data_IF_717382838553
#
_entry.id   IF_717382838553
#
_cell.length_a   1.000
_cell.length_b   1.000
_cell.length_c   1.000
_cell.angle_alpha   90.00
_cell.angle_beta   90.00
_cell.angle_gamma   90.00
#
_symmetry.space_group_name_H-M   'P 1'
#
loop_
_entity.id
_entity.type
_entity.pdbx_description
1 polymer ?
#
# COMPACT_ATOMS: atom_id res chain seq x y z
N UNK A 1 11.27 -38.69 71.29
CA UNK A 1 11.30 -37.89 72.50
C UNK A 1 12.14 -37.20 72.69
N UNK A 2 12.28 -35.70 72.51
CA UNK A 2 13.76 -35.17 73.04
C UNK A 2 12.85 -33.70 72.41
N UNK A 3 12.31 -33.00 73.69
CA UNK A 3 12.29 -31.08 73.79
C UNK A 3 12.71 -30.53 73.97
N UNK A 4 12.80 -29.44 73.17
CA UNK A 4 13.39 -28.05 72.64
C UNK A 4 12.55 -27.01 73.43
N UNK A 5 12.91 -26.37 74.34
CA UNK A 5 12.55 -25.36 75.37
C UNK A 5 12.33 -23.77 74.23
N UNK A 6 11.69 -22.91 74.52
CA UNK A 6 11.59 -21.64 73.93
C UNK A 6 12.31 -20.60 75.17
N UNK A 7 13.23 -19.95 74.16
CA UNK A 7 13.47 -18.77 75.54
C UNK A 7 13.14 -17.23 74.29
N UNK A 8 12.69 -16.64 74.82
CA UNK A 8 12.22 -15.12 74.15
C UNK A 8 13.29 -14.03 74.04
N UNK A 9 13.70 -13.73 73.12
CA UNK A 9 14.52 -12.44 73.29
C UNK A 9 13.99 -11.47 72.59
N UNK A 10 14.08 -10.11 73.43
CA UNK A 10 13.16 -8.91 73.29
C UNK A 10 14.46 -7.84 72.39
N UNK A 11 14.42 -7.99 71.42
CA UNK A 11 15.16 -6.93 70.40
C UNK A 11 14.11 -5.35 70.30
N UNK A 12 14.64 -4.99 70.69
CA UNK A 12 14.97 -2.69 70.76
C UNK A 12 14.49 -2.27 69.49
N UNK A 13 13.43 -1.58 68.80
CA UNK A 13 14.02 -0.79 67.63
C UNK A 13 13.95 0.45 67.88
N UNK A 14 15.11 0.51 67.73
CA UNK A 14 15.65 1.84 67.19
C UNK A 14 15.33 2.62 65.65
N UNK A 15 14.39 3.96 65.42
CA UNK A 15 14.71 3.79 64.22
C UNK A 15 15.19 4.36 63.77
N UNK A 16 15.72 4.30 62.65
CA UNK A 16 16.99 4.81 61.70
C UNK A 16 15.84 5.37 60.85
N UNK A 17 15.75 6.67 60.46
CA UNK A 17 15.75 7.44 59.76
C UNK A 17 16.39 7.66 58.91
N UNK A 18 16.23 7.23 57.68
CA UNK A 18 16.90 7.14 56.30
C UNK A 18 15.96 8.23 55.55
N UNK A 19 16.69 8.96 55.06
CA UNK A 19 16.22 10.50 54.07
C UNK A 19 17.02 9.73 52.69
N UNK A 20 15.65 8.87 52.03
CA UNK A 20 15.89 8.77 50.96
C UNK A 20 15.47 10.28 49.64
N UNK A 21 16.58 10.74 49.49
CA UNK A 21 16.18 12.05 48.74
C UNK A 21 16.32 11.49 46.99
N UNK A 22 14.81 11.16 46.65
CA UNK A 22 14.96 10.83 45.47
C UNK A 22 14.98 11.67 44.05
N UNK A 23 16.50 11.91 43.72
CA UNK A 23 16.86 12.64 42.49
C UNK A 23 15.53 11.66 41.57
N UNK A 24 14.40 12.35 41.33
CA UNK A 24 13.79 11.96 40.36
C UNK A 24 14.49 12.70 39.00
N UNK A 25 15.59 11.56 38.13
CA UNK A 25 15.83 11.86 37.19
C UNK A 25 14.60 11.93 35.98
N UNK A 26 14.18 13.00 35.87
CA UNK A 26 13.65 12.80 34.38
C UNK A 26 14.18 12.43 33.31
N UNK A 27 13.86 11.01 32.47
CA UNK A 27 14.53 10.34 31.61
C UNK A 27 13.17 11.16 30.77
N UNK A 28 13.52 11.76 30.28
CA UNK A 28 12.56 12.70 28.40
C UNK A 28 12.93 11.65 27.66
N UNK A 29 11.95 10.35 27.18
CA UNK A 29 11.98 9.78 26.50
C UNK A 29 12.27 10.88 25.48
N UNK A 30 12.61 11.31 25.13
CA UNK A 30 12.62 12.01 23.20
C UNK A 30 12.56 10.52 22.31
N UNK A 31 10.86 10.50 21.92
CA UNK A 31 10.47 10.04 20.71
C UNK A 31 11.45 10.78 19.92
N UNK A 32 12.65 10.22 19.62
CA UNK A 32 13.47 10.53 18.15
C UNK A 32 12.52 10.30 17.19
N UNK A 33 11.57 11.09 16.84
CA UNK A 33 11.37 11.21 15.34
C UNK A 33 12.87 11.11 14.61
N UNK A 34 12.43 9.76 13.78
CA UNK A 34 13.53 9.71 12.65
C UNK A 34 13.84 10.60 12.20
N UNK A 35 14.58 11.91 11.96
CA UNK A 35 15.21 13.13 11.46
C UNK A 35 14.66 12.54 10.06
N UNK A 36 13.36 13.14 9.17
CA UNK A 36 13.18 12.76 7.85
C UNK A 36 13.71 13.64 7.04
N UNK A 37 14.88 12.88 6.88
CA UNK A 37 16.42 13.40 6.69
C UNK A 37 16.27 13.15 4.52
N UNK A 38 15.74 14.22 4.22
CA UNK A 38 15.25 14.77 2.92
C UNK A 38 17.06 14.06 1.99
N UNK A 39 16.75 13.20 0.69
CA UNK A 39 17.49 12.85 -0.17
C UNK A 39 17.94 14.40 -0.66
N UNK A 40 17.06 15.35 -1.07
CA UNK A 40 17.24 16.73 -1.97
C UNK A 40 17.66 17.33 -0.81
N UNK A 41 18.95 18.34 -0.96
CA UNK A 41 18.83 19.95 0.10
C UNK A 41 17.85 20.72 -0.62
N UNK A 42 17.37 21.16 0.39
CA UNK A 42 16.53 22.19 0.35
C UNK A 42 15.09 21.87 0.48
N UNK A 43 14.42 20.49 0.43
CA UNK A 43 13.44 20.31 0.00
C UNK A 43 13.20 19.24 1.76
N UNK A 44 11.90 18.46 2.06
CA UNK A 44 11.60 17.93 3.32
C UNK A 44 11.01 16.67 2.48
N UNK A 45 11.20 15.74 2.55
CA UNK A 45 10.67 14.35 2.77
C UNK A 45 9.54 14.34 2.17
N UNK A 46 8.47 15.09 2.46
CA UNK A 46 7.17 15.49 2.15
C UNK A 46 6.94 15.71 0.73
N UNK A 47 7.52 16.94 0.75
CA UNK A 47 7.83 17.76 -0.72
C UNK A 47 8.38 16.91 -1.73
N UNK A 48 9.43 16.36 -1.47
CA UNK A 48 9.69 15.28 -2.50
C UNK A 48 9.23 14.51 -2.69
N UNK A 49 8.42 13.55 -2.01
CA UNK A 49 7.30 12.90 -2.26
C UNK A 49 6.56 13.33 -3.21
N UNK A 50 5.84 14.33 -2.81
CA UNK A 50 4.36 15.14 -3.54
C UNK A 50 4.76 15.51 -5.09
N UNK A 51 5.97 15.95 -5.20
CA UNK A 51 7.18 16.41 -6.25
C UNK A 51 6.87 15.37 -6.99
N UNK A 52 7.65 14.15 -6.76
CA UNK A 52 7.70 12.88 -7.11
C UNK A 52 6.44 12.43 -7.77
N UNK A 53 5.24 12.64 -6.79
CA UNK A 53 3.82 11.57 -7.09
C UNK A 53 3.40 12.45 -8.47
N UNK A 54 3.47 14.17 -8.15
CA UNK A 54 2.92 14.68 -9.34
C UNK A 54 3.61 14.40 -11.08
N UNK A 55 4.73 14.29 -10.32
CA UNK A 55 5.96 13.72 -11.73
C UNK A 55 5.53 12.57 -12.39
N UNK A 56 5.10 11.74 -11.48
CA UNK A 56 5.00 10.06 -11.66
C UNK A 56 3.35 10.04 -12.78
N UNK A 57 2.64 11.11 -11.38
CA UNK A 57 0.75 10.75 -12.03
C UNK A 57 0.35 11.82 -12.67
N UNK A 58 1.28 13.14 -13.12
CA UNK A 58 0.81 14.51 -14.14
C UNK A 58 1.33 14.20 -15.08
N UNK A 59 2.74 13.72 -15.12
CA UNK A 59 4.07 13.98 -16.22
C UNK A 59 4.51 15.63 -16.00
N UNK A 60 4.17 16.09 -14.49
CA UNK A 60 4.66 17.41 -14.71
C UNK A 60 5.97 17.49 -13.55
N UNK A 61 6.82 18.40 -14.31
CA UNK A 61 7.96 18.42 -13.45
C UNK A 61 7.90 19.40 -12.24
N UNK A 62 8.78 19.62 -11.22
CA UNK A 62 8.73 20.44 -10.14
C UNK A 62 8.24 21.92 -10.16
N UNK A 63 8.48 22.54 -11.92
CA UNK A 63 8.14 24.01 -11.96
C UNK A 63 7.31 23.54 -12.70
N UNK A 64 5.67 22.80 -12.71
CA UNK A 64 5.25 22.39 -13.48
C UNK A 64 5.41 22.93 -14.95
N UNK A 65 5.81 22.51 -15.29
CA UNK A 65 6.25 22.67 -17.08
C UNK A 65 6.23 20.80 -17.20
N UNK A 66 5.33 20.54 -18.56
CA UNK A 66 4.89 19.21 -19.10
C UNK A 66 6.86 17.97 -19.54
N UNK A 67 6.86 17.30 -18.52
CA UNK A 67 8.26 16.63 -19.09
C UNK A 67 8.27 16.08 -20.48
N UNK A 68 9.11 16.16 -20.87
CA UNK A 68 9.51 15.84 -22.32
C UNK A 68 9.70 14.68 -22.54
N UNK A 69 9.58 13.75 -23.45
CA UNK A 69 9.94 12.42 -23.74
C UNK A 69 9.77 12.13 -25.28
N UNK A 70 10.76 11.18 -25.60
CA UNK A 70 10.31 10.66 -27.21
C UNK A 70 9.56 8.95 -27.37
N UNK A 71 8.59 8.62 -27.70
CA UNK A 71 8.48 7.12 -27.83
C UNK A 71 8.81 6.75 -29.16
N UNK A 72 8.20 5.63 -29.62
CA UNK A 72 8.95 5.32 -30.88
C UNK A 72 10.30 5.66 -31.19
N UNK A 73 11.41 6.00 -30.73
CA UNK A 73 12.65 6.36 -30.57
C UNK A 73 12.50 8.14 -30.94
N UNK A 74 11.71 8.71 -31.89
CA UNK A 74 11.18 9.99 -32.79
C UNK A 74 10.74 10.46 -32.69
N UNK A 75 9.74 10.16 -31.81
CA UNK A 75 7.99 11.14 -31.72
C UNK A 75 8.37 11.61 -30.84
N UNK A 76 8.61 12.73 -30.42
CA UNK A 76 8.66 13.85 -28.60
C UNK A 76 6.66 13.97 -28.54
N UNK A 77 6.79 13.64 -27.22
CA UNK A 77 5.53 13.79 -26.77
C UNK A 77 5.22 14.73 -25.48
N UNK A 78 4.58 14.97 -24.42
CA UNK A 78 4.50 15.48 -23.64
C UNK A 78 4.53 13.98 -22.40
N UNK A 79 5.04 14.52 -20.86
CA UNK A 79 4.30 13.46 -19.88
C UNK A 79 3.24 13.82 -19.59
N UNK A 80 2.15 14.78 -20.07
CA UNK A 80 1.03 14.87 -19.38
C UNK A 80 0.02 14.22 -20.35
N UNK A 81 0.66 13.47 -21.38
CA UNK A 81 -0.10 12.47 -22.33
C UNK A 81 0.40 11.37 -22.24
N UNK A 82 1.44 11.18 -21.83
CA UNK A 82 2.20 9.85 -21.34
C UNK A 82 2.65 9.88 -20.27
N UNK A 83 2.29 9.75 -19.15
CA UNK A 83 2.54 9.76 -17.81
C UNK A 83 2.73 7.99 -17.22
N UNK A 84 3.79 7.95 -16.16
CA UNK A 84 4.39 6.87 -16.02
C UNK A 84 2.46 6.40 -15.50
N UNK A 85 1.94 6.91 -14.57
CA UNK A 85 0.67 6.05 -14.06
C UNK A 85 0.11 5.79 -15.50
N UNK A 86 0.00 5.79 -16.80
CA UNK A 86 -1.16 6.04 -16.98
C UNK A 86 -0.48 4.54 -18.05
N UNK A 87 0.38 3.63 -17.80
CA UNK A 87 0.68 2.38 -17.75
C UNK A 87 1.50 1.82 -16.93
N UNK A 88 1.97 2.69 -15.74
CA UNK A 88 1.74 1.64 -14.60
C UNK A 88 1.18 1.61 -13.33
N UNK A 89 -0.13 2.66 -13.59
CA UNK A 89 -1.17 2.46 -13.14
C UNK A 89 -0.76 3.20 -11.57
N UNK A 90 -1.54 3.54 -10.47
CA UNK A 90 -1.54 4.53 -9.53
C UNK A 90 -0.48 3.67 -8.72
N UNK A 91 -0.56 2.43 -8.78
CA UNK A 91 0.11 1.62 -7.72
C UNK A 91 1.63 1.59 -8.04
N UNK A 92 1.45 1.69 -9.12
CA UNK A 92 3.11 1.36 -9.89
C UNK A 92 3.34 -0.81 -9.96
N UNK A 93 2.14 -0.85 -9.70
CA UNK A 93 2.38 -2.44 -10.17
C UNK A 93 2.24 -3.32 -11.45
N UNK A 94 2.02 -1.78 -12.26
CA UNK A 94 1.96 -2.37 -13.70
C UNK A 94 0.47 -2.72 -14.46
N UNK A 95 0.83 -2.84 -15.75
CA UNK A 95 -0.58 -3.78 -16.62
C UNK A 95 -0.55 -4.56 -17.22
N UNK A 96 -1.27 -5.07 -17.79
CA UNK A 96 -1.20 -6.03 -19.20
C UNK A 96 -2.43 -5.11 -19.95
N UNK A 97 -2.18 -4.88 -20.95
CA UNK A 97 -2.99 -4.70 -22.52
C UNK A 97 -2.62 -5.08 -23.88
N UNK A 98 -3.19 -6.34 -23.97
CA UNK A 98 -3.18 -6.73 -24.96
C UNK A 98 -2.00 -7.44 -24.85
N UNK A 99 -0.57 -7.55 -25.67
CA UNK A 99 0.23 -7.79 -25.77
C UNK A 99 1.42 -7.18 -24.52
N UNK A 100 1.10 -6.10 -24.73
CA UNK A 100 2.34 -5.18 -24.02
C UNK A 100 2.08 -5.35 -22.21
N UNK A 101 2.90 -5.84 -21.57
CA UNK A 101 3.39 -6.09 -20.37
C UNK A 101 4.12 -5.29 -19.73
N UNK A 102 3.13 -4.06 -18.64
CA UNK A 102 3.79 -3.43 -18.19
C UNK A 102 4.37 -3.56 -16.67
N UNK A 103 5.75 -4.00 -16.44
CA UNK A 103 6.24 -4.63 -15.14
C UNK A 103 6.12 -3.40 -14.10
N UNK A 104 5.74 -3.93 -13.02
CA UNK A 104 5.78 -3.09 -11.65
C UNK A 104 7.31 -1.99 -11.37
N UNK A 105 6.37 -0.76 -11.06
CA UNK A 105 7.87 0.21 -10.97
C UNK A 105 7.83 0.59 -9.33
N UNK A 106 7.07 -0.08 -8.54
CA UNK A 106 7.28 -0.02 -7.45
C UNK A 106 8.87 -0.03 -6.39
N UNK A 107 9.44 0.30 -5.60
CA UNK A 107 10.61 0.09 -4.89
C UNK A 107 10.72 -1.54 -4.65
N UNK A 108 9.81 -1.92 -3.70
CA UNK A 108 9.77 -3.40 -3.74
C UNK A 108 10.23 -4.22 -4.51
N UNK A 109 9.84 -3.78 -5.84
CA UNK A 109 10.11 -4.46 -7.23
C UNK A 109 11.29 -4.28 -7.33
N UNK A 110 11.48 -3.04 -7.65
CA UNK A 110 12.75 -2.02 -8.64
C UNK A 110 14.07 -3.10 -7.72
N UNK A 111 13.79 -2.50 -6.50
CA UNK A 111 15.20 -2.90 -6.16
C UNK A 111 15.30 -4.52 -5.48
N UNK A 112 14.58 -5.26 -6.02
CA UNK A 112 14.77 -6.95 -5.83
C UNK A 112 15.19 -7.13 -7.33
N UNK A 113 16.12 -8.39 -7.46
CA UNK A 113 15.96 -9.13 -8.52
C UNK A 113 14.98 -9.53 -8.67
N UNK A 114 14.86 -9.45 -10.09
CA UNK A 114 13.12 -10.23 -10.87
C UNK A 114 14.18 -11.41 -11.34
N UNK A 115 13.63 -12.61 -10.54
CA UNK A 115 13.72 -13.67 -11.17
C UNK A 115 12.30 -13.91 -12.09
N UNK A 116 13.44 -14.47 -13.46
CA UNK A 116 12.01 -15.07 -14.34
C UNK A 116 11.88 -16.02 -13.31
N UNK A 117 10.65 -16.50 -13.58
CA UNK A 117 10.07 -18.01 -13.64
C UNK A 117 11.09 -19.18 -14.87
N UNK A 118 11.66 -19.76 -13.87
CA UNK A 118 12.26 -20.95 -14.74
C UNK A 118 11.10 -21.74 -14.90
N UNK A 119 10.28 -21.87 -16.03
CA UNK A 119 9.61 -22.34 -16.42
C UNK A 119 9.85 -23.92 -17.45
N UNK A 120 10.43 -25.01 -16.52
CA UNK A 120 10.94 -26.10 -16.64
C UNK A 120 10.15 -26.14 -17.98
N UNK A 121 11.18 -26.76 -19.12
CA UNK A 121 10.78 -27.19 -20.65
C UNK A 121 9.50 -27.95 -20.62
N UNK A 122 9.57 -28.71 -19.45
CA UNK A 122 8.21 -29.75 -19.76
C UNK A 122 6.38 -28.82 -19.34
N UNK A 123 6.85 -27.95 -18.80
CA UNK A 123 5.41 -26.89 -18.44
C UNK A 123 5.28 -26.21 -19.86
N UNK A 124 6.53 -26.06 -20.80
CA UNK A 124 5.73 -24.94 -21.84
C UNK A 124 4.96 -25.79 -23.06
N UNK A 125 4.91 -27.15 -22.81
CA UNK A 125 4.11 -27.87 -23.81
C UNK A 125 2.91 -27.97 -23.43
N UNK A 126 1.98 -27.26 -22.57
CA UNK A 126 0.86 -27.70 -22.11
C UNK A 126 0.16 -26.73 -22.09
N UNK A 127 0.54 -25.32 -21.85
CA UNK A 127 -0.19 -24.08 -22.37
C UNK A 127 0.80 -23.19 -23.12
N UNK A 128 0.28 -22.57 -24.37
CA UNK A 128 1.12 -21.39 -25.05
C UNK A 128 0.87 -20.31 -24.05
N UNK A 129 1.60 -20.05 -23.12
CA UNK A 129 1.09 -18.36 -22.49
C UNK A 129 1.75 -17.68 -23.25
N UNK A 130 0.58 -16.55 -23.85
CA UNK A 130 0.72 -15.59 -24.76
C UNK A 130 2.04 -14.96 -24.34
N UNK A 131 2.32 -14.87 -22.75
CA UNK A 131 3.37 -13.98 -22.05
C UNK A 131 4.47 -14.40 -21.70
N UNK A 132 5.37 -13.77 -22.56
CA UNK A 132 6.81 -14.68 -22.34
C UNK A 132 7.09 -13.90 -21.08
N UNK A 133 7.67 -15.04 -19.71
CA UNK A 133 8.12 -14.99 -18.53
C UNK A 133 9.09 -13.07 -18.68
N UNK A 134 8.33 -12.54 -17.52
CA UNK A 134 9.69 -11.38 -17.20
C UNK A 134 11.40 -11.88 -17.33
N UNK A 135 11.78 -11.38 -18.17
CA UNK A 135 13.63 -11.77 -18.16
C UNK A 135 13.64 -11.72 -16.84
N UNK A 136 15.07 -12.36 -16.11
CA UNK A 136 15.89 -11.79 -14.93
C UNK A 136 16.63 -10.93 -15.39
N UNK A 137 16.47 -10.25 -14.27
CA UNK A 137 17.34 -8.74 -14.35
C UNK A 137 17.86 -8.52 -12.71
N UNK A 138 19.03 -8.05 -12.35
CA UNK A 138 19.32 -7.50 -11.10
C UNK A 138 18.45 -6.62 -10.90
N UNK A 139 18.66 -5.98 -8.84
CA UNK A 139 18.46 -5.08 -8.29
C UNK A 139 18.52 -4.05 -9.16
N UNK A 140 17.30 -3.18 -9.31
CA UNK A 140 17.88 -2.07 -9.88
C UNK A 140 19.24 -0.81 -8.51
N UNK A 141 19.38 0.16 -9.08
CA UNK A 141 20.18 1.19 -8.20
C UNK A 141 19.67 2.49 -8.40
N UNK A 142 20.14 3.38 -8.38
CA UNK A 142 19.44 4.61 -8.24
C UNK A 142 20.20 4.81 -9.27
N UNK A 143 21.13 5.02 -9.93
CA UNK A 143 21.95 5.19 -11.21
C UNK A 143 21.26 4.16 -12.36
N UNK A 144 21.33 3.14 -12.06
CA UNK A 144 20.07 2.17 -12.95
C UNK A 144 18.77 2.08 -13.94
N UNK A 145 17.97 3.21 -12.48
CA UNK A 145 17.12 3.10 -12.68
C UNK A 145 17.02 4.58 -13.43
N UNK A 146 17.64 6.05 -13.04
CA UNK A 146 17.83 6.78 -13.65
C UNK A 146 18.23 6.48 -15.20
N UNK A 147 19.04 5.57 -15.35
CA UNK A 147 19.22 5.66 -17.05
C UNK A 147 18.43 5.01 -17.44
N UNK A 148 17.21 4.01 -16.76
CA UNK A 148 16.35 3.23 -17.76
C UNK A 148 15.10 4.37 -17.95
N UNK A 149 14.61 5.37 -17.20
CA UNK A 149 13.80 6.54 -17.36
C UNK A 149 14.42 7.00 -18.42
N UNK A 150 15.72 7.50 -18.37
CA UNK A 150 16.12 8.25 -19.68
C UNK A 150 16.77 7.64 -21.17
N UNK A 151 17.30 6.36 -20.77
CA UNK A 151 17.76 5.77 -21.91
C UNK A 151 17.43 4.36 -22.34
N UNK A 152 15.81 3.93 -21.56
CA UNK A 152 15.32 2.58 -21.39
C UNK A 152 16.30 1.18 -21.42
N UNK A 153 17.40 1.16 -21.24
CA UNK A 153 17.99 0.42 -20.75
C UNK A 153 17.99 -0.08 -19.20
N UNK A 154 17.88 -1.28 -19.12
CA UNK A 154 17.68 -1.72 -17.97
C UNK A 154 18.92 -2.22 -17.28
N UNK A 155 18.91 -3.05 -15.82
CA UNK A 155 20.63 -2.95 -15.39
C UNK A 155 21.29 -4.29 -15.87
N UNK A 156 20.81 -5.09 -17.20
CA UNK A 156 21.39 -6.03 -18.02
C UNK A 156 21.90 -4.94 -19.49
N UNK A 157 21.29 -3.84 -19.45
CA UNK A 157 21.69 -2.83 -20.98
C UNK A 157 20.54 -3.40 -21.73
N UNK A 158 19.89 -4.35 -21.95
CA UNK A 158 18.91 -4.90 -22.37
C UNK A 158 17.96 -3.32 -22.89
N UNK A 159 17.28 -3.48 -24.10
CA UNK A 159 16.30 -2.13 -24.23
C UNK A 159 15.07 -2.61 -24.39
N UNK A 160 14.58 -1.72 -23.58
CA UNK A 160 13.03 -1.88 -23.30
C UNK A 160 12.45 -1.36 -24.36
N UNK A 161 10.76 -1.84 -24.55
CA UNK A 161 10.00 -1.75 -25.90
C UNK A 161 9.99 -0.02 -25.68
N UNK A 162 9.87 0.39 -27.20
CA UNK A 162 9.79 1.68 -27.43
C UNK A 162 8.85 2.36 -27.49
N UNK A 163 7.72 1.65 -26.49
CA UNK A 163 6.02 2.43 -26.27
C UNK A 163 6.42 2.80 -25.12
N UNK A 164 7.46 2.49 -23.73
CA UNK A 164 7.98 3.06 -22.71
C UNK A 164 8.21 4.23 -23.22
N UNK A 165 8.03 5.60 -22.79
CA UNK A 165 8.90 6.58 -23.24
C UNK A 165 10.23 6.87 -22.91
N UNK A 166 10.97 7.88 -23.37
CA UNK A 166 12.50 7.86 -22.95
C UNK A 166 12.50 9.25 -22.52
N UNK A 167 12.66 9.79 -21.27
CA UNK A 167 12.06 11.43 -20.46
C UNK A 167 13.34 11.83 -20.63
N UNK A 168 13.48 13.09 -21.05
CA UNK A 168 14.12 14.02 -20.84
C UNK A 168 14.17 14.42 -19.47
N UNK A 169 14.30 13.71 -18.63
CA UNK A 169 14.38 14.79 -17.34
C UNK A 169 16.11 14.58 -17.04
N UNK A 170 16.78 15.02 -16.01
CA UNK A 170 17.69 14.84 -15.41
C UNK A 170 18.40 15.64 -13.96
N UNK A 171 19.20 15.77 -13.41
CA UNK A 171 19.92 16.74 -12.35
C UNK A 171 18.34 16.51 -11.06
N UNK A 172 18.30 17.16 -10.14
CA UNK A 172 17.52 16.97 -8.87
C UNK A 172 16.12 16.60 -9.13
N UNK A 173 15.69 16.77 -10.29
CA UNK A 173 14.20 16.45 -11.14
C UNK A 173 14.48 15.14 -11.30
N UNK A 174 15.02 14.29 -11.79
CA UNK A 174 15.17 12.87 -12.05
C UNK A 174 15.65 12.27 -10.28
N UNK A 175 16.35 12.92 -10.11
CA UNK A 175 16.33 12.27 -8.11
C UNK A 175 15.57 12.30 -7.76
N UNK A 176 14.77 13.36 -7.45
CA UNK A 176 13.00 13.52 -7.21
C UNK A 176 12.14 12.42 -7.31
N UNK A 177 12.21 11.96 -8.62
CA UNK A 177 11.22 10.80 -9.63
C UNK A 177 11.52 9.46 -8.95
N UNK A 178 13.21 9.08 -9.42
CA UNK A 178 13.89 8.02 -8.63
C UNK A 178 13.76 8.28 -7.00
N UNK A 179 13.44 8.60 -6.51
CA UNK A 179 12.80 8.93 -4.61
C UNK A 179 11.41 8.25 -4.61
N UNK A 180 11.05 8.93 -5.32
CA UNK A 180 9.51 8.80 -5.15
C UNK A 180 9.17 7.23 -5.53
N UNK A 181 9.56 6.20 -7.03
CA UNK A 181 9.67 5.25 -7.01
C UNK A 181 9.98 4.80 -6.02
N UNK A 182 11.28 4.51 -5.53
CA UNK A 182 11.82 3.52 -4.67
C UNK A 182 10.72 3.47 -3.48
N UNK A 183 9.86 4.69 -3.00
CA UNK A 183 8.87 5.01 -1.83
C UNK A 183 7.59 4.57 -2.36
N UNK A 184 7.36 4.17 -3.60
CA UNK A 184 6.19 4.20 -4.19
C UNK A 184 6.17 2.73 -3.80
N UNK A 185 4.28 3.03 -2.73
CA UNK A 185 3.77 1.66 -2.40
C UNK A 185 4.70 0.98 -1.85
N UNK A 186 5.76 1.71 -0.86
CA UNK A 186 6.47 1.14 0.19
C UNK A 186 5.20 1.29 1.75
N UNK A 187 4.83 1.74 1.72
CA UNK A 187 3.55 1.51 2.98
C UNK A 187 2.41 1.00 2.57
N UNK A 188 1.55 0.11 3.14
CA UNK A 188 0.22 -0.13 2.71
C UNK A 188 -0.96 0.64 2.87
N UNK A 189 -2.09 0.94 1.86
CA UNK A 189 -2.96 1.37 1.19
C UNK A 189 -4.11 1.51 3.22
N UNK A 190 -4.38 2.65 3.04
CA UNK A 190 -5.66 2.40 4.22
C UNK A 190 -6.22 1.51 4.18
N UNK A 191 -6.74 0.69 5.50
CA UNK A 191 -7.05 -0.45 5.66
C UNK A 191 -6.79 -2.11 5.23
N UNK A 192 -5.17 -1.72 4.59
CA UNK A 192 -4.83 -3.58 4.36
C UNK A 192 -3.74 -3.45 5.47
N UNK A 193 -3.69 -4.71 5.88
CA UNK A 193 -2.49 -4.72 6.41
C UNK A 193 -1.75 -6.32 6.04
N UNK A 194 -0.97 -6.87 6.82
CA UNK A 194 -0.38 -7.88 6.17
C UNK A 194 -1.54 -9.21 6.91
N UNK A 195 -1.91 -9.36 7.58
CA UNK A 195 -3.41 -10.12 6.96
C UNK A 195 -4.57 -9.74 6.97
N UNK A 196 -4.86 -8.40 6.30
CA UNK A 196 -6.28 -8.22 5.88
C UNK A 196 -6.12 -7.34 5.68
N UNK A 197 -7.27 -7.19 5.07
CA UNK A 197 -8.35 -6.21 3.98
C UNK A 197 -9.33 -5.96 4.54
N UNK A 198 -9.89 -4.44 5.13
CA UNK A 198 -10.99 -4.13 5.67
C UNK A 198 -11.27 -3.37 4.43
N UNK A 199 -13.00 -3.21 4.65
CA UNK A 199 -14.03 -3.02 3.64
C UNK A 199 -14.74 -2.19 4.85
N UNK A 200 -15.97 -1.61 3.86
CA UNK A 200 -17.22 -0.95 4.81
C UNK A 200 -17.80 -0.78 3.55
N UNK A 201 -19.45 -0.89 3.53
CA UNK A 201 -20.64 -1.19 2.92
C UNK A 201 -21.65 0.68 3.84
N UNK A 202 -22.25 0.97 3.54
CA UNK A 202 -23.15 2.25 4.01
C UNK A 202 -24.38 1.45 4.10
N UNK A 203 -25.00 2.26 5.09
CA UNK A 203 -26.45 2.20 5.51
C UNK A 203 -26.88 3.40 5.63
N UNK A 204 -27.79 4.15 4.99
CA UNK A 204 -28.88 5.19 5.47
C UNK A 204 -29.78 4.44 6.48
N UNK A 205 -30.48 6.15 7.05
CA UNK A 205 -31.03 6.02 7.65
C UNK A 205 -32.74 5.03 7.65
N UNK A 206 -33.13 5.52 6.24
CA UNK A 206 -34.58 5.25 5.67
C UNK A 206 -34.46 3.78 5.01
N UNK A 207 -33.18 2.74 5.41
CA UNK A 207 -33.28 1.75 4.79
C UNK A 207 -34.47 0.42 5.33
N UNK A 208 -34.95 -0.51 4.61
CA UNK A 208 -35.88 -1.29 5.36
C UNK A 208 -35.23 -2.42 5.77
N UNK A 209 -35.46 -3.02 6.93
CA UNK A 209 -34.82 -4.24 7.27
C UNK A 209 -34.51 -5.79 6.10
N UNK A 210 -35.91 -4.96 5.25
CA UNK A 210 -36.09 -6.45 4.30
C UNK A 210 -34.44 -6.03 2.81
N UNK A 211 -34.46 -4.85 3.09
CA UNK A 211 -33.73 -4.25 1.87
C UNK A 211 -31.85 -4.45 2.14
N UNK A 212 -32.16 -3.91 3.51
CA UNK A 212 -30.55 -4.13 4.48
C UNK A 212 -29.96 -5.67 4.33
N UNK A 213 -30.92 -7.01 4.44
CA UNK A 213 -30.53 -8.11 4.27
C UNK A 213 -30.20 -8.70 3.24
N UNK A 214 -30.70 -7.93 1.81
CA UNK A 214 -30.83 -8.47 0.40
C UNK A 214 -29.53 -7.60 0.25
N UNK A 215 -28.94 -6.50 0.88
CA UNK A 215 -27.44 -6.16 0.20
C UNK A 215 -26.64 -6.63 1.34
N UNK A 216 -26.66 -6.97 2.58
CA UNK A 216 -25.41 -7.38 3.19
C UNK A 216 -25.68 -8.60 3.46
N UNK A 217 -26.08 -9.67 3.18
CA UNK A 217 -26.34 -10.98 3.02
C UNK A 217 -25.42 -11.55 2.20
N UNK A 218 -25.27 -10.95 0.83
CA UNK A 218 -24.31 -11.53 -0.29
C UNK A 218 -22.54 -11.00 -0.31
N UNK A 219 -22.69 -10.04 0.37
CA UNK A 219 -21.70 -9.17 1.06
C UNK A 219 -20.25 -10.27 2.07
N UNK A 220 -21.54 -10.65 2.72
CA UNK A 220 -21.27 -11.63 3.95
C UNK A 220 -21.02 -12.54 3.53
N UNK A 221 -21.63 -13.02 2.95
CA UNK A 221 -21.22 -14.76 2.46
C UNK A 221 -20.25 -14.74 1.56
N UNK A 222 -19.96 -13.27 0.77
CA UNK A 222 -18.42 -13.08 -0.12
C UNK A 222 -17.84 -13.49 0.79
N UNK A 223 -17.47 -12.55 1.79
CA UNK A 223 -16.50 -12.59 2.50
C UNK A 223 -16.05 -13.63 3.48
N UNK A 224 -17.38 -14.31 3.54
CA UNK A 224 -17.04 -15.73 4.42
C UNK A 224 -16.47 -16.46 3.74
N UNK A 225 -17.11 -16.90 2.27
CA UNK A 225 -16.01 -17.66 0.90
C UNK A 225 -15.05 -17.28 1.09
N UNK A 226 -14.51 -16.14 0.60
CA UNK A 226 -12.98 -16.00 0.20
C UNK A 226 -12.37 -16.29 1.77
N UNK A 227 -12.57 -16.19 2.90
CA UNK A 227 -12.01 -16.18 4.04
C UNK A 227 -12.12 -18.09 4.54
N UNK A 228 -12.72 -18.98 4.20
CA UNK A 228 -12.76 -20.13 4.05
C UNK A 228 -11.64 -20.39 2.65
N UNK A 229 -11.70 -19.79 1.45
CA UNK A 229 -11.03 -20.98 0.80
C UNK A 229 -9.55 -20.27 1.00
N UNK A 230 -9.13 -19.02 1.51
CA UNK A 230 -7.85 -18.40 1.79
C UNK A 230 -7.13 -19.26 3.08
N UNK A 231 -8.15 -20.39 4.06
CA UNK A 231 -7.12 -20.74 5.03
C UNK A 231 -5.77 -22.04 4.95
N UNK A 232 -6.63 -23.03 3.60
CA UNK A 232 -5.83 -23.92 3.16
C UNK A 232 -4.50 -23.49 3.06
N UNK A 233 -4.14 -22.13 1.97
CA UNK A 233 -3.06 -21.34 1.32
C UNK A 233 -2.16 -20.71 2.46
N UNK A 234 -2.74 -20.04 3.53
CA UNK A 234 -2.15 -19.55 4.59
C UNK A 234 -1.39 -20.93 5.12
N UNK A 235 -1.85 -22.29 5.41
CA UNK A 235 -1.45 -23.06 5.85
C UNK A 235 -0.40 -23.69 5.40
N UNK A 236 -0.45 -23.32 3.86
CA UNK A 236 0.73 -24.10 3.16
C UNK A 236 1.73 -23.19 3.38
N UNK A 237 1.54 -21.82 2.81
CA UNK A 237 2.60 -21.15 2.95
C UNK A 237 3.45 -21.29 4.41
N UNK A 238 2.82 -21.16 5.70
CA UNK A 238 3.63 -21.96 6.67
C UNK A 238 4.10 -23.15 6.93
N UNK A 239 3.53 -23.82 5.90
CA UNK A 239 4.35 -25.52 5.86
C UNK A 239 5.74 -26.26 5.15
N UNK A 240 6.01 -24.99 5.01
CA UNK A 240 7.90 -25.56 5.13
C UNK A 240 8.22 -25.79 3.49
N UNK A 241 9.81 -26.38 3.16
CA UNK A 241 10.39 -25.65 1.91
C UNK A 241 9.62 -26.04 0.54
N UNK A 242 8.72 -27.02 0.71
CA UNK A 242 8.17 -27.14 -0.95
C UNK A 242 7.15 -26.41 -1.34
N UNK A 243 6.61 -25.55 -0.47
CA UNK A 243 5.62 -24.63 -1.13
C UNK A 243 6.39 -23.27 -0.80
N UNK A 244 7.62 -22.92 -1.58
CA UNK A 244 8.56 -21.79 -1.33
C UNK A 244 7.44 -20.28 -2.07
N UNK A 245 7.03 -21.21 -3.25
CA UNK A 245 6.66 -20.00 -3.81
C UNK A 245 4.65 -19.07 -3.40
N UNK A 246 4.28 -20.24 -3.21
CA UNK A 246 3.07 -19.58 -1.83
C UNK A 246 3.53 -19.06 -0.37
N UNK A 247 4.64 -19.48 -0.13
CA UNK A 247 5.44 -18.01 1.00
C UNK A 247 5.71 -16.79 0.88
N UNK A 248 5.56 -16.32 -0.02
CA UNK A 248 5.40 -15.24 -0.84
C UNK A 248 3.96 -14.50 -1.00
N UNK A 249 2.69 -15.01 -1.41
CA UNK A 249 1.21 -14.79 -1.71
C UNK A 249 1.15 -13.95 -0.38
N UNK A 250 0.12 -12.80 -0.53
CA UNK A 250 -0.48 -12.26 0.62
C UNK A 250 -1.52 -12.65 0.70
N UNK A 251 -2.04 -13.25 1.46
CA UNK A 251 -2.85 -14.61 1.85
C UNK A 251 -4.00 -13.49 2.86
N UNK A 252 -4.35 -12.35 2.39
CA UNK A 252 -5.39 -11.43 3.37
C UNK A 252 -6.82 -11.86 3.01
N UNK A 253 -7.22 -11.77 4.63
CA UNK A 253 -8.55 -12.09 5.21
C UNK A 253 -9.41 -10.74 4.70
N UNK A 254 -10.58 -10.87 4.36
CA UNK A 254 -11.34 -9.76 4.28
C UNK A 254 -12.34 -9.79 5.30
N UNK A 255 -12.57 -7.86 5.86
CA UNK A 255 -13.28 -7.99 6.79
C UNK A 255 -13.80 -6.64 6.38
N UNK A 256 -15.53 -7.12 6.55
CA UNK A 256 -16.05 -6.20 6.29
C UNK A 256 -17.07 -4.77 7.08
N UNK A 257 -17.04 -3.68 7.74
CA UNK A 257 -17.50 -3.16 8.91
C UNK A 257 -18.70 -2.35 7.83
N UNK A 258 -19.84 -2.25 8.75
CA UNK A 258 -21.07 -1.86 8.50
C UNK A 258 -21.09 -0.57 8.96
N UNK A 259 -21.46 0.87 8.02
CA UNK A 259 -21.63 1.95 8.36
C UNK A 259 -22.98 2.21 8.33
N UNK A 260 -23.52 2.66 9.45
CA UNK A 260 -25.08 2.78 9.48
C UNK A 260 -24.81 4.93 9.70
N UNK A 261 -25.65 5.36 8.67
CA UNK A 261 -26.02 6.87 8.84
C UNK A 261 -26.82 7.08 9.53
N UNK A 262 -26.97 8.22 10.02
CA UNK A 262 -28.27 8.80 10.43
C UNK A 262 -28.46 9.89 10.30
N UNK A 263 -29.32 10.82 10.52
CA UNK A 263 -30.29 11.65 10.10
C UNK A 263 -30.33 12.29 8.68
N UNK A 264 -30.41 13.71 8.72
CA UNK A 264 -29.90 14.41 7.19
C UNK A 264 -28.36 14.10 6.89
N UNK A 265 -29.42 14.03 5.31
CA UNK A 265 -27.68 13.90 4.69
C UNK A 265 -26.59 14.67 4.57
N UNK A 266 -26.74 16.23 4.86
CA UNK A 266 -25.44 17.30 5.09
C UNK A 266 -24.73 16.65 6.32
N UNK A 267 -25.11 15.47 7.25
CA UNK A 267 -24.27 15.46 8.45
C UNK A 267 -23.52 14.10 8.45
N UNK A 268 -23.45 13.54 6.84
CA UNK A 268 -23.24 11.88 6.53
C UNK A 268 -21.49 12.06 6.60
N UNK A 269 -21.21 13.39 5.83
CA UNK A 269 -20.09 13.27 5.55
C UNK A 269 -18.98 13.38 6.89
N UNK A 270 -19.35 14.39 7.98
CA UNK A 270 -18.77 14.16 8.95
C UNK A 270 -18.56 12.78 9.67
N UNK A 271 -19.93 11.65 9.52
CA UNK A 271 -20.10 10.86 9.93
C UNK A 271 -18.99 9.40 9.62
N UNK A 272 -19.28 9.73 8.26
CA UNK A 272 -17.98 8.74 7.26
C UNK A 272 -16.85 8.79 7.73
N UNK A 273 -16.32 10.57 8.03
CA UNK A 273 -15.16 10.49 8.70
C UNK A 273 -14.80 10.14 9.75
N UNK A 274 -15.64 10.10 11.06
CA UNK A 274 -15.76 9.56 12.37
C UNK A 274 -15.02 7.96 12.30
N UNK A 275 -16.34 7.38 11.26
CA UNK A 275 -16.09 5.96 10.90
C UNK A 275 -14.74 5.94 10.95
N UNK A 276 -14.00 6.10 9.31
CA UNK A 276 -12.69 5.85 8.46
C UNK A 276 -11.81 6.43 9.86
N UNK A 277 -11.87 7.41 10.63
CA UNK A 277 -10.68 7.65 11.61
C UNK A 277 -10.94 6.53 12.69
N UNK A 278 -11.50 5.87 13.07
CA UNK A 278 -11.81 4.67 13.71
C UNK A 278 -10.77 4.12 13.52
N UNK A 279 -11.58 3.54 12.04
CA UNK A 279 -11.38 2.11 11.38
C UNK A 279 -10.78 2.41 9.62
N UNK A 280 -9.89 2.80 9.02
CA UNK A 280 -9.50 2.82 7.72
C UNK A 280 -10.19 2.16 7.37
N UNK A 281 -10.08 1.86 6.40
CA UNK A 281 -10.54 0.77 4.83
C UNK A 281 -9.91 1.14 3.65
N UNK A 282 -10.16 0.31 3.21
CA UNK A 282 -9.31 0.03 1.48
C UNK A 282 -10.12 0.46 0.81
N UNK A 283 -11.42 0.44 0.96
CA UNK A 283 -12.77 0.52 -0.06
C UNK A 283 -13.86 0.87 0.43
N UNK A 284 -15.35 1.04 0.33
CA UNK A 284 -16.39 1.08 0.01
C UNK A 284 -16.53 0.18 -1.10
N UNK A 285 -17.73 -1.36 -0.49
CA UNK A 285 -18.48 -2.07 -1.02
C UNK A 285 -19.93 -1.81 -1.53
N UNK A 286 -20.39 -0.87 -2.21
CA UNK A 286 -21.68 -0.54 -2.68
C UNK A 286 -22.13 -0.13 -1.52
N UNK A 287 -23.53 -0.29 -1.09
CA UNK A 287 -24.19 0.69 0.19
C UNK A 287 -25.52 0.77 0.13
N UNK A 288 -26.57 1.13 0.43
CA UNK A 288 -27.64 1.41 0.34
C UNK A 288 -28.24 2.51 0.73
N UNK A 289 -28.87 3.14 0.55
CA UNK A 289 -29.65 4.49 0.84
C UNK A 289 -30.31 5.57 0.12
N UNK A 290 -31.58 5.56 0.53
CA UNK A 290 -33.34 6.41 0.20
C UNK A 290 -32.60 7.66 -0.08
N UNK A 291 -31.44 8.28 0.25
CA UNK A 291 -31.13 9.56 -0.03
C UNK A 291 -29.82 9.46 -0.89
N UNK A 292 -29.47 11.18 -1.07
CA UNK A 292 -28.49 11.69 -2.14
C UNK A 292 -26.86 10.41 -1.75
N UNK A 293 -26.59 10.31 -3.00
CA UNK A 293 -25.03 9.71 -2.48
C UNK A 293 -24.21 10.56 -2.64
N UNK A 294 -24.27 11.68 -3.21
CA UNK A 294 -23.02 13.24 -2.85
C UNK A 294 -22.95 13.33 -1.69
N UNK A 295 -22.77 13.04 -0.75
CA UNK A 295 -21.55 12.91 0.58
C UNK A 295 -20.74 11.80 0.77
N UNK A 296 -21.54 10.94 0.42
CA UNK A 296 -20.59 9.32 -0.08
C UNK A 296 -19.64 9.35 -0.89
N UNK A 297 -19.85 10.07 -1.55
CA UNK A 297 -19.27 10.40 -3.25
C UNK A 297 -18.10 11.29 -2.45
N UNK A 298 -18.21 12.58 -2.14
CA UNK A 298 -17.02 13.46 -1.35
C UNK A 298 -16.59 12.75 -0.39
N UNK A 299 -16.94 12.03 0.70
CA UNK A 299 -16.14 11.14 1.32
C UNK A 299 -14.98 10.58 0.49
N UNK A 300 -15.65 9.58 -0.16
CA UNK A 300 -14.45 8.98 -1.16
C UNK A 300 -13.69 9.53 -2.14
N UNK A 301 -13.59 10.28 -2.51
CA UNK A 301 -12.84 11.41 -2.91
C UNK A 301 -11.94 12.03 -2.39
N UNK A 302 -12.01 12.87 -0.67
CA UNK A 302 -11.50 13.41 -0.24
C UNK A 302 -10.30 12.76 0.37
N UNK A 303 -10.67 11.62 0.58
CA UNK A 303 -9.96 10.28 1.62
C UNK A 303 -9.32 9.49 0.66
N UNK A 304 -9.22 9.71 -1.09
CA UNK A 304 -8.96 8.66 -1.70
C UNK A 304 -9.33 7.16 -1.66
N UNK A 305 -10.78 6.69 -0.88
CA UNK A 305 -11.03 6.01 -0.84
C UNK A 305 -12.19 5.02 -2.01
N UNK A 306 -11.38 3.84 -2.47
CA UNK A 306 -12.61 3.67 -3.92
C UNK A 306 -13.65 3.27 -3.48
N UNK A 307 -14.59 3.66 -4.08
CA UNK A 307 -16.04 3.05 -4.12
C UNK A 307 -15.90 2.13 -5.22
N UNK A 308 -16.36 0.77 -4.56
CA UNK A 308 -16.76 -0.26 -5.68
C UNK A 308 -18.43 -0.71 -5.86
N UNK A 309 -18.73 0.24 -6.89
CA UNK A 309 -20.33 0.43 -7.31
C UNK A 309 -20.73 -0.99 -8.35
N UNK A 310 -21.30 -1.96 -7.66
CA UNK A 310 -22.18 -2.61 -8.56
C UNK A 310 -22.36 -2.02 -10.09
N UNK A 311 -22.25 -2.42 -11.06
CA UNK A 311 -22.65 -1.85 -12.57
C UNK A 311 -23.60 -2.58 -12.58
N UNK A 312 -24.91 -2.41 -12.04
CA UNK A 312 -25.92 -3.28 -12.58
C UNK A 312 -27.05 -2.12 -12.70
N UNK A 313 -27.76 -1.98 -14.05
CA UNK A 313 -29.00 -1.35 -15.03
C UNK A 313 -29.42 -0.75 -13.91
#
# INVERSE_FOLDING_TARGET
MIRIERSPGRWVLTPLMVLFLGVIAAVSIGTAAEEDESPIEGLTRAEVLELGERMYRDGLLPNGEPIRAFVQQDIEVEGTMFSCESCHVRSGMGSTEGTVITYPTCGSWLYKPLQGAEMKAESQARVPSRLDPPPFRPAYTDESLARVIRRGKDPNDRVLNYVMPRYLVGGTDLDILVYYLKNLSSQWSPGVDDTTIRFATVIGPDVTELDRKAMLGPLEAHVRDHNSQSRPDERRAKGGPFYKEEKFAPYRRYALSVWELEGAADTWLQQLEAHYRKEPVFALLGGITAGEWAPIHEFCESNQVRELKRTGT
#
